data_IF_484699011552
#
_entry.id   IF_484699011552
#
_cell.length_a   1.000
_cell.length_b   1.000
_cell.length_c   1.000
_cell.angle_alpha   90.00
_cell.angle_beta   90.00
_cell.angle_gamma   90.00
#
_symmetry.space_group_name_H-M   'P 1'
#
loop_
_entity.id
_entity.type
_entity.pdbx_description
1 polymer ?
#
# COMPACT_ATOMS: atom_id res chain seq x y z
N UNK A 1 14.80 -1.97 -26.37
CA UNK A 1 14.41 -0.52 -26.10
C UNK A 1 14.73 -0.29 -24.61
N UNK A 2 15.15 0.26 -23.90
CA UNK A 2 15.02 0.91 -22.93
C UNK A 2 14.64 0.69 -21.73
N UNK A 3 13.48 1.39 -22.19
CA UNK A 3 12.00 1.39 -21.72
C UNK A 3 11.24 0.28 -21.27
N UNK A 4 11.46 -1.16 -22.03
CA UNK A 4 10.99 -2.08 -22.04
C UNK A 4 11.67 -2.84 -20.57
N UNK A 5 13.15 -2.36 -21.02
CA UNK A 5 13.86 -3.33 -20.04
C UNK A 5 13.95 -2.83 -18.51
N UNK A 6 13.38 -1.66 -18.35
CA UNK A 6 13.33 -1.36 -17.29
C UNK A 6 12.12 -1.80 -16.48
N UNK A 7 10.93 -1.73 -17.33
CA UNK A 7 9.37 -2.17 -17.05
C UNK A 7 9.43 -3.33 -16.83
N UNK A 8 10.23 -4.67 -17.63
CA UNK A 8 10.56 -5.37 -17.19
C UNK A 8 11.24 -6.20 -15.84
N UNK A 9 12.41 -4.99 -15.54
CA UNK A 9 13.12 -5.37 -14.28
C UNK A 9 12.30 -5.03 -13.47
N UNK A 10 10.97 -3.78 -13.17
CA UNK A 10 10.15 -3.80 -12.78
C UNK A 10 9.62 -4.90 -11.70
N UNK A 11 8.93 -4.98 -13.51
CA UNK A 11 7.94 -6.27 -12.93
C UNK A 11 8.35 -7.80 -11.97
N UNK A 12 9.50 -8.16 -12.50
CA UNK A 12 10.18 -9.58 -12.13
C UNK A 12 10.46 -8.80 -10.49
N UNK A 13 11.01 -7.34 -10.25
CA UNK A 13 11.42 -7.20 -9.24
C UNK A 13 10.11 -7.33 -7.88
N UNK A 14 8.92 -6.77 -8.63
CA UNK A 14 7.59 -6.87 -7.95
C UNK A 14 7.50 -8.58 -7.52
N UNK A 15 7.45 -9.00 -8.37
CA UNK A 15 7.61 -10.66 -8.33
C UNK A 15 8.62 -11.55 -7.66
N UNK A 16 9.35 -11.12 -7.19
CA UNK A 16 10.79 -11.54 -6.41
C UNK A 16 9.94 -10.95 -4.91
N UNK A 17 9.51 -10.47 -5.06
CA UNK A 17 8.99 -9.46 -3.31
C UNK A 17 7.66 -10.16 -2.82
N UNK A 18 7.50 -11.28 -4.22
CA UNK A 18 5.73 -11.93 -3.82
C UNK A 18 4.47 -10.96 -4.25
N UNK A 19 4.98 -9.65 -4.69
CA UNK A 19 4.16 -9.21 -5.07
C UNK A 19 3.23 -9.03 -6.58
N UNK A 20 2.57 -9.70 -6.51
CA UNK A 20 2.03 -10.83 -8.05
C UNK A 20 0.59 -10.07 -8.99
N UNK A 21 -0.09 -9.32 -7.92
CA UNK A 21 -1.31 -8.74 -8.11
C UNK A 21 -1.06 -7.49 -8.85
N UNK A 22 -2.10 -7.08 -10.39
CA UNK A 22 -1.11 -6.01 -10.75
C UNK A 22 -2.48 -5.14 -11.42
N UNK A 23 -3.39 -4.11 -11.22
CA UNK A 23 -4.68 -3.93 -11.42
C UNK A 23 -4.24 -2.73 -12.84
N UNK A 24 -4.43 -3.00 -13.73
CA UNK A 24 -4.02 -2.31 -14.73
C UNK A 24 -5.34 -1.26 -16.09
N UNK A 25 -4.68 -0.59 -15.82
CA UNK A 25 -6.11 0.71 -16.41
C UNK A 25 -5.37 0.62 -17.70
N UNK A 26 -6.06 0.54 -19.10
CA UNK A 26 -5.37 0.61 -20.28
C UNK A 26 -5.00 2.00 -21.08
N UNK A 27 -3.90 1.74 -21.69
CA UNK A 27 -3.73 3.39 -22.66
C UNK A 27 -2.01 3.16 -23.14
N UNK A 28 -1.94 3.68 -24.21
CA UNK A 28 -0.77 3.61 -24.91
C UNK A 28 0.60 3.87 -24.19
N UNK A 29 0.55 5.02 -22.96
CA UNK A 29 2.17 5.28 -22.55
C UNK A 29 2.35 4.05 -21.93
N UNK A 30 1.78 3.41 -21.09
CA UNK A 30 1.76 2.65 -19.95
C UNK A 30 2.24 1.24 -20.66
N UNK A 31 2.10 1.21 -21.85
CA UNK A 31 2.50 -0.43 -22.75
C UNK A 31 3.42 -1.08 -22.34
N UNK A 32 4.73 -0.08 -22.39
CA UNK A 32 5.93 -1.06 -21.36
C UNK A 32 5.40 -1.98 -20.30
N UNK A 33 5.22 -0.98 -19.45
CA UNK A 33 4.49 -1.72 -18.00
C UNK A 33 3.26 -3.21 -18.12
N UNK A 34 2.95 -2.59 -19.56
CA UNK A 34 1.49 -3.64 -19.39
C UNK A 34 2.60 -4.77 -19.98
N UNK A 35 3.08 -4.74 -21.32
CA UNK A 35 3.51 -5.82 -21.75
C UNK A 35 4.59 -6.70 -20.85
N UNK A 36 5.22 -5.73 -20.06
CA UNK A 36 6.38 -6.59 -19.13
C UNK A 36 5.11 -7.90 -18.27
N UNK A 37 4.05 -6.97 -17.72
CA UNK A 37 3.22 -7.74 -16.53
C UNK A 37 2.82 -8.45 -17.65
N UNK A 38 2.62 -8.87 -18.92
CA UNK A 38 1.75 -9.99 -19.67
C UNK A 38 2.34 -10.88 -19.90
N UNK A 39 3.86 -10.88 -19.61
CA UNK A 39 5.14 -11.88 -20.32
C UNK A 39 5.00 -12.81 -19.14
N UNK A 40 4.70 -12.51 -17.99
CA UNK A 40 4.60 -12.87 -16.63
C UNK A 40 3.71 -13.84 -16.46
N UNK A 41 3.99 -15.45 -16.41
CA UNK A 41 2.73 -16.00 -16.25
C UNK A 41 2.23 -16.37 -14.83
N UNK A 42 3.01 -15.81 -13.44
CA UNK A 42 2.69 -15.75 -12.34
C UNK A 42 2.14 -14.75 -11.87
N UNK A 43 2.18 -13.57 -12.89
CA UNK A 43 1.23 -12.66 -12.84
C UNK A 43 0.02 -12.51 -12.56
N UNK A 44 -0.90 -11.88 -11.51
CA UNK A 44 -2.55 -11.74 -11.82
C UNK A 44 -2.97 -10.47 -12.25
N UNK A 45 -3.23 -10.65 -13.37
CA UNK A 45 -3.81 -9.23 -14.13
C UNK A 45 -5.26 -9.14 -13.67
N UNK A 46 -5.58 -7.77 -13.00
CA UNK A 46 -7.14 -7.36 -12.83
C UNK A 46 -6.90 -5.89 -13.67
N UNK A 47 -7.98 -6.15 -14.52
CA UNK A 47 -8.00 -4.75 -15.66
C UNK A 47 -9.22 -4.61 -15.70
N UNK A 48 -9.51 -3.04 -15.71
CA UNK A 48 -10.95 -2.03 -15.76
C UNK A 48 -10.03 -0.69 -16.58
N UNK A 49 -11.47 -0.81 -17.05
CA UNK A 49 -11.74 1.13 -17.73
C UNK A 49 -11.62 1.95 -17.29
N UNK A 50 -11.87 1.85 -15.93
CA UNK A 50 -12.06 3.22 -14.53
C UNK A 50 -11.05 2.90 -14.12
N UNK A 51 -10.16 3.83 -13.74
CA UNK A 51 -9.13 4.51 -12.97
C UNK A 51 -8.79 4.10 -11.48
N UNK A 52 -9.98 4.86 -11.54
CA UNK A 52 -11.06 4.85 -9.64
C UNK A 52 -11.47 4.33 -9.37
N UNK A 53 -11.88 3.13 -10.25
CA UNK A 53 -12.86 2.14 -9.81
C UNK A 53 -11.52 1.06 -9.54
N UNK A 54 -10.54 0.83 -10.59
CA UNK A 54 -9.71 0.12 -10.24
C UNK A 54 -8.50 0.27 -9.70
N UNK A 55 -8.29 1.30 -9.24
CA UNK A 55 -6.71 1.96 -7.63
C UNK A 55 -8.12 1.72 -6.37
N UNK A 56 -9.54 1.55 -6.34
CA UNK A 56 -10.10 0.40 -5.18
C UNK A 56 -9.93 -0.42 -4.92
N UNK A 57 -10.01 -0.98 -5.95
CA UNK A 57 -9.94 -2.55 -6.04
C UNK A 57 -8.71 -2.82 -5.76
N UNK A 58 -7.59 -2.33 -6.05
CA UNK A 58 -5.79 -2.50 -5.54
C UNK A 58 -6.09 -1.90 -4.14
N UNK A 59 -6.81 -1.33 -3.58
CA UNK A 59 -6.73 -0.86 -2.15
C UNK A 59 -7.38 -2.29 -1.43
N UNK A 60 -8.46 -2.72 -1.71
CA UNK A 60 -9.42 -3.61 -1.27
C UNK A 60 -8.84 -4.93 -0.81
N UNK A 61 -7.92 -5.71 -2.02
CA UNK A 61 -6.53 -6.20 -2.13
C UNK A 61 -6.04 -6.50 -1.30
N UNK A 62 -5.16 -5.24 -1.10
CA UNK A 62 -4.25 -4.98 0.13
C UNK A 62 -4.57 -5.07 1.49
N UNK A 63 -5.90 -4.63 1.29
CA UNK A 63 -6.55 -4.07 2.90
C UNK A 63 -6.65 -5.60 3.34
N UNK A 64 -7.80 -6.31 2.17
CA UNK A 64 -7.44 -8.20 2.77
C UNK A 64 -6.53 -8.96 2.19
N UNK A 65 -5.94 -8.77 1.89
CA UNK A 65 -4.33 -9.69 2.14
C UNK A 65 -2.98 -9.30 2.91
N UNK A 66 -3.45 -7.85 3.01
CA UNK A 66 -2.02 -7.15 3.58
C UNK A 66 -0.79 -7.13 2.73
N UNK A 67 -0.92 -7.41 1.82
CA UNK A 67 -0.33 -7.60 0.71
C UNK A 67 -0.33 -6.36 -0.74
N UNK A 68 1.13 -5.88 -1.21
CA UNK A 68 0.32 -4.93 -1.70
C UNK A 68 -0.04 -4.97 -3.25
N UNK A 69 -1.00 -4.32 -4.09
CA UNK A 69 -1.56 -4.52 -5.12
C UNK A 69 -0.93 -2.89 -5.97
N UNK A 70 0.03 -3.62 -7.38
CA UNK A 70 0.17 -3.35 -8.25
C UNK A 70 -0.62 -1.90 -8.99
N UNK A 71 -0.65 -0.88 -9.15
CA UNK A 71 -1.30 -0.04 -9.79
C UNK A 71 -0.95 0.04 -10.68
N UNK A 72 -1.52 0.61 -12.31
CA UNK A 72 -1.14 0.62 -13.96
C UNK A 72 -1.66 1.16 -14.56
N UNK A 73 -1.21 2.52 -14.65
CA UNK A 73 -2.00 3.24 -15.63
C UNK A 73 -1.51 4.25 -16.77
N UNK A 74 -2.09 4.94 -17.64
CA UNK A 74 -1.29 5.74 -18.45
C UNK A 74 -1.52 6.94 -17.59
N UNK A 75 -0.89 7.97 -18.48
CA UNK A 75 -0.58 9.30 -17.88
C UNK A 75 -1.66 10.66 -17.89
N UNK A 76 -1.76 11.79 -17.52
CA UNK A 76 -2.74 12.75 -17.49
C UNK A 76 -3.64 12.12 -16.76
N UNK A 77 -4.99 12.80 -16.72
CA UNK A 77 -6.08 12.26 -15.63
C UNK A 77 -6.73 10.80 -15.16
N UNK A 78 -5.78 10.09 -15.99
CA UNK A 78 -5.51 8.53 -15.59
C UNK A 78 -5.25 8.37 -14.04
N UNK A 79 -4.21 9.18 -14.11
CA UNK A 79 -3.20 9.21 -12.38
C UNK A 79 -3.95 10.12 -11.24
N UNK A 80 -4.56 11.03 -12.16
CA UNK A 80 -5.33 11.73 -11.04
C UNK A 80 -6.60 10.76 -10.65
N UNK A 81 -7.11 9.79 -11.33
CA UNK A 81 -8.25 9.26 -10.48
C UNK A 81 -8.44 8.73 -9.71
N UNK A 82 -6.72 7.91 -9.81
CA UNK A 82 -6.04 7.17 -8.12
C UNK A 82 -6.18 7.82 -6.93
N UNK A 83 -6.03 8.90 -7.37
CA UNK A 83 -6.15 9.78 -5.67
C UNK A 83 -6.99 9.59 -4.42
N UNK A 84 -8.39 9.67 -4.96
CA UNK A 84 -9.42 8.99 -3.68
C UNK A 84 -8.87 7.87 -2.91
N UNK A 85 -8.50 6.89 -3.78
CA UNK A 85 -7.83 5.67 -3.40
C UNK A 85 -6.13 5.14 -2.78
N UNK A 86 -5.73 6.72 -3.25
CA UNK A 86 -4.44 6.91 -2.37
C UNK A 86 -4.85 7.26 -1.19
N UNK A 87 -5.71 8.54 -0.71
CA UNK A 87 -5.77 8.98 0.54
C UNK A 87 -6.19 8.56 1.26
N UNK A 88 -7.42 7.14 1.39
CA UNK A 88 -7.83 6.19 1.87
C UNK A 88 -6.54 5.57 2.03
N UNK A 89 -5.70 4.68 0.90
CA UNK A 89 -4.57 3.98 1.72
C UNK A 89 -3.41 4.18 2.96
N UNK A 90 -3.53 5.63 2.46
CA UNK A 90 -2.19 6.37 3.22
C UNK A 90 -3.30 6.68 4.70
N UNK A 91 -4.39 7.16 4.81
CA UNK A 91 -5.09 7.15 6.48
C UNK A 91 -5.24 6.03 6.83
N UNK A 92 -5.48 4.69 6.19
CA UNK A 92 -5.06 3.20 6.72
C UNK A 92 -3.82 2.77 6.96
N UNK A 93 -3.05 3.05 5.99
CA UNK A 93 -1.91 2.79 6.29
C UNK A 93 -1.58 1.42 5.29
N UNK A 94 -2.51 1.23 4.30
CA UNK A 94 -2.70 -0.12 3.04
C UNK A 94 -1.85 0.16 2.33
N UNK A 95 -0.81 -0.79 1.90
CA UNK A 95 0.10 -0.85 1.20
C UNK A 95 0.09 -1.16 -0.40
N UNK A 96 0.26 -0.07 -1.10
CA UNK A 96 -0.15 0.45 -2.70
C UNK A 96 1.42 0.51 -3.15
N UNK A 97 1.15 0.08 -4.65
CA UNK A 97 2.22 0.19 -5.85
C UNK A 97 1.41 0.93 -6.17
N UNK A 98 1.81 2.46 -6.87
CA UNK A 98 1.25 3.22 -8.03
C UNK A 98 2.44 2.97 -9.09
N UNK A 99 1.90 2.68 -10.35
CA UNK A 99 3.28 2.98 -11.37
C UNK A 99 2.48 3.26 -12.29
N UNK A 100 2.63 4.75 -12.48
CA UNK A 100 2.60 5.57 -13.43
C UNK A 100 3.10 6.09 -14.56
N UNK A 101 2.40 6.09 -16.20
CA UNK A 101 3.30 6.48 -16.78
C UNK A 101 3.02 7.84 -17.28
N UNK A 102 4.23 8.09 -18.02
CA UNK A 102 3.86 9.60 -18.32
C UNK A 102 5.00 10.06 -19.75
N UNK A 103 4.64 11.39 -19.86
CA UNK A 103 5.81 11.78 -20.94
C UNK A 103 6.84 11.82 -20.05
N UNK A 104 8.17 11.73 -21.63
CA UNK A 104 9.13 12.10 -21.16
C UNK A 104 9.55 14.01 -20.59
N UNK A 105 10.65 14.03 -19.94
CA UNK A 105 10.49 15.53 -19.37
C UNK A 105 10.50 16.75 -20.30
N UNK A 106 11.08 16.19 -21.88
CA UNK A 106 11.06 17.58 -22.75
C UNK A 106 9.43 17.83 -23.07
N UNK A 107 8.85 16.81 -22.88
CA UNK A 107 7.13 17.11 -23.45
C UNK A 107 6.47 17.86 -21.98
N UNK A 108 6.88 18.36 -20.87
CA UNK A 108 6.16 19.11 -20.27
C UNK A 108 6.15 20.17 -20.05
N UNK A 109 4.61 21.02 -20.04
CA UNK A 109 4.41 21.98 -20.02
C UNK A 109 4.54 22.43 -21.14
N UNK A 110 4.85 21.72 -22.95
CA UNK A 110 4.27 22.21 -24.00
C UNK A 110 3.09 21.92 -24.45
N UNK A 111 2.12 21.75 -23.53
CA UNK A 111 0.82 21.27 -23.78
C UNK A 111 1.00 20.39 -25.06
N UNK A 112 1.27 18.80 -24.71
CA UNK A 112 1.19 17.54 -25.15
C UNK A 112 0.01 16.85 -25.03
N UNK A 113 -0.39 16.28 -25.76
CA UNK A 113 -1.85 15.48 -25.33
C UNK A 113 -1.45 14.52 -24.53
N UNK A 114 -2.89 14.62 -23.32
CA UNK A 114 -2.76 13.69 -22.41
C UNK A 114 -1.72 14.05 -21.02
N UNK A 115 -1.01 14.84 -21.45
CA UNK A 115 0.25 15.52 -20.56
C UNK A 115 -0.52 16.67 -19.23
N UNK A 116 -0.15 16.08 -18.19
CA UNK A 116 -0.67 17.09 -16.82
C UNK A 116 0.81 16.91 -15.83
N UNK A 117 1.12 17.80 -14.90
CA UNK A 117 1.94 17.83 -14.12
C UNK A 117 1.61 16.63 -13.12
N UNK A 118 2.60 15.73 -13.02
CA UNK A 118 2.45 14.30 -12.46
C UNK A 118 3.33 14.46 -11.13
N UNK A 119 4.20 15.20 -11.37
CA UNK A 119 5.21 15.32 -10.30
C UNK A 119 4.58 15.37 -8.66
N UNK A 120 4.72 14.80 -7.99
CA UNK A 120 4.41 14.89 -6.55
C UNK A 120 2.76 15.09 -6.61
N UNK A 121 1.84 14.74 -7.69
CA UNK A 121 0.75 14.86 -7.57
C UNK A 121 -0.36 14.24 -6.40
N UNK A 122 0.18 13.29 -5.76
CA UNK A 122 -0.32 12.80 -4.43
C UNK A 122 0.40 13.56 -3.18
N UNK A 123 1.28 14.72 -3.25
CA UNK A 123 1.56 15.32 -2.20
C UNK A 123 1.98 14.40 -0.74
N UNK A 124 1.58 14.70 0.53
CA UNK A 124 1.55 14.08 1.53
C UNK A 124 1.30 12.55 1.39
N UNK A 125 0.59 12.21 1.19
CA UNK A 125 -0.19 11.03 0.99
C UNK A 125 0.50 9.59 0.54
N UNK A 126 1.83 9.72 -0.15
CA UNK A 126 2.58 8.53 -0.42
C UNK A 126 3.93 8.98 0.23
N UNK A 127 4.10 7.98 0.85
CA UNK A 127 5.93 7.19 1.78
C UNK A 127 6.96 7.82 0.50
N UNK A 128 6.69 7.19 -0.49
CA UNK A 128 7.77 7.47 -1.29
C UNK A 128 7.34 8.23 -2.67
N UNK A 129 7.72 8.94 -3.52
CA UNK A 129 7.54 9.31 -4.61
C UNK A 129 9.29 9.49 -5.47
N UNK A 130 8.81 8.85 -6.41
CA UNK A 130 10.39 8.59 -7.32
C UNK A 130 9.62 9.02 -8.92
N UNK A 131 10.39 9.80 -9.65
CA UNK A 131 10.08 9.96 -11.23
C UNK A 131 11.11 9.59 -11.43
N UNK A 132 10.80 8.93 -12.78
CA UNK A 132 11.77 7.39 -13.44
C UNK A 132 12.01 8.40 -15.09
N UNK A 133 12.92 8.94 -14.91
CA UNK A 133 13.08 8.92 -16.09
C UNK A 133 14.19 7.93 -16.91
N UNK A 134 13.84 7.35 -18.16
CA UNK A 134 14.56 6.03 -18.91
C UNK A 134 15.20 7.36 -19.64
N UNK A 135 16.56 6.99 -19.47
CA UNK A 135 18.00 7.67 -21.01
C UNK A 135 17.45 7.58 -22.10
N UNK A 136 17.30 8.36 -23.09
CA UNK A 136 16.97 8.59 -24.35
C UNK A 136 17.93 7.90 -25.38
N UNK A 137 19.20 7.70 -24.84
CA UNK A 137 20.64 7.44 -26.12
C UNK A 137 21.17 5.69 -25.40
N UNK A 138 20.38 5.61 -24.58
CA UNK A 138 21.12 3.37 -24.27
C UNK A 138 22.37 3.31 -24.27
N UNK A 139 23.32 4.09 -24.25
CA UNK A 139 24.63 4.05 -23.86
C UNK A 139 25.27 3.36 -23.23
N UNK A 140 26.20 1.89 -23.03
CA UNK A 140 26.31 1.05 -22.66
C UNK A 140 27.29 0.86 -21.30
N UNK A 141 27.28 2.26 -21.00
CA UNK A 141 28.43 2.23 -20.21
C UNK A 141 27.65 2.85 -18.82
N UNK A 142 26.40 3.84 -19.07
CA UNK A 142 25.54 4.12 -18.54
C UNK A 142 24.35 2.92 -17.57
N UNK A 143 24.13 2.04 -18.50
CA UNK A 143 23.50 0.97 -18.77
C UNK A 143 23.23 0.41 -16.94
N UNK A 144 24.58 0.01 -16.21
CA UNK A 144 25.23 -1.01 -15.15
C UNK A 144 24.96 -0.01 -14.06
N UNK A 145 25.06 1.26 -14.25
CA UNK A 145 24.68 2.53 -13.20
C UNK A 145 22.88 2.65 -13.21
N UNK A 146 22.49 2.87 -14.22
CA UNK A 146 21.17 3.22 -14.24
C UNK A 146 20.04 1.84 -13.59
N UNK A 147 21.01 0.42 -14.07
CA UNK A 147 20.37 -0.81 -13.28
C UNK A 147 20.51 -0.73 -11.62
N UNK A 148 21.50 -0.37 -10.91
CA UNK A 148 22.04 -0.20 -9.53
C UNK A 148 20.73 0.74 -9.42
N UNK A 149 20.39 1.84 -9.67
CA UNK A 149 20.00 3.12 -9.26
C UNK A 149 18.26 2.31 -9.49
N UNK A 150 18.13 1.76 -10.50
CA UNK A 150 16.45 1.37 -10.45
C UNK A 150 16.58 0.47 -9.36
N UNK A 151 17.24 -0.70 -9.26
CA UNK A 151 17.24 -1.71 -7.92
C UNK A 151 17.09 -1.04 -6.82
N UNK A 152 17.70 0.14 -6.70
CA UNK A 152 18.08 0.99 -5.29
C UNK A 152 16.36 1.47 -4.95
N UNK A 153 16.03 1.98 -6.37
CA UNK A 153 14.63 3.07 -5.94
C UNK A 153 13.24 2.03 -6.01
N UNK A 154 13.70 0.94 -6.35
CA UNK A 154 12.75 -0.59 -6.47
C UNK A 154 12.60 -0.96 -4.46
N UNK A 155 13.98 -1.60 -4.37
CA UNK A 155 14.16 -1.40 -2.79
C UNK A 155 13.85 -0.61 -1.81
N UNK A 156 14.06 0.15 -2.06
CA UNK A 156 13.16 1.17 -1.09
C UNK A 156 11.80 2.11 -1.41
N UNK A 157 11.27 1.41 -2.89
CA UNK A 157 9.76 1.40 -3.01
C UNK A 157 9.38 0.15 -2.12
N UNK A 158 9.54 -0.82 -2.13
CA UNK A 158 9.26 -1.80 -1.53
C UNK A 158 8.91 -1.90 0.34
N UNK A 159 9.83 -1.24 0.60
CA UNK A 159 10.08 -0.95 1.84
C UNK A 159 9.06 0.12 2.36
N UNK A 160 9.24 0.97 1.54
CA UNK A 160 7.96 1.95 2.23
C UNK A 160 6.51 1.87 1.78
N UNK A 161 6.24 0.60 1.08
CA UNK A 161 5.17 0.38 0.70
C UNK A 161 4.47 -0.26 2.01
N UNK A 162 4.84 -0.88 2.64
CA UNK A 162 4.73 -1.38 3.99
C UNK A 162 4.27 0.01 5.09
N UNK A 163 4.74 0.97 5.12
CA UNK A 163 3.86 1.93 5.77
C UNK A 163 2.63 2.80 5.13
N UNK A 164 2.27 2.70 3.85
CA UNK A 164 1.21 2.76 2.88
C UNK A 164 1.82 3.09 1.14
N UNK A 165 0.88 3.91 0.32
CA UNK A 165 1.19 4.17 -0.81
C UNK A 165 2.38 4.42 -1.47
N UNK A 166 3.04 4.29 -2.15
CA UNK A 166 4.39 4.73 -3.08
C UNK A 166 4.01 5.12 -4.11
N UNK A 167 4.27 6.43 -5.24
CA UNK A 167 4.60 6.26 -6.12
C UNK A 167 5.32 6.77 -6.91
N UNK A 168 5.60 5.60 -7.89
CA UNK A 168 6.35 5.54 -9.00
C UNK A 168 5.79 6.35 -10.66
N UNK A 169 6.91 7.25 -10.57
CA UNK A 169 5.70 7.65 -11.81
C UNK A 169 7.12 7.34 -12.86
N UNK A 170 6.76 7.08 -14.32
CA UNK A 170 7.38 6.71 -15.35
C UNK A 170 7.45 7.46 -16.53
N UNK A 171 8.77 7.83 -16.94
CA UNK A 171 8.43 8.86 -18.21
C UNK A 171 9.19 7.94 -19.18
N UNK A 172 8.44 7.43 -20.55
CA UNK A 172 8.41 6.56 -21.63
C UNK A 172 8.34 7.81 -22.48
N UNK A 173 9.34 7.10 -23.60
CA UNK A 173 9.88 7.80 -24.76
C UNK A 173 8.77 6.77 -26.12
N UNK A 174 8.32 7.52 -26.77
CA UNK A 174 8.15 7.03 -27.94
C UNK A 174 9.21 6.62 -29.17
N UNK A 175 9.23 5.38 -29.76
CA UNK A 175 8.50 4.21 -30.30
C UNK A 175 7.98 3.48 -28.55
N UNK A 176 6.56 3.11 -28.63
CA UNK A 176 6.62 1.70 -26.95
C UNK A 176 6.30 0.40 -27.12
N UNK A 177 6.55 -0.02 -28.88
CA UNK A 177 7.17 -0.84 -29.08
C UNK A 177 7.93 -1.46 -30.12
N UNK A 178 8.51 -2.40 -30.23
CA UNK A 178 9.79 -2.56 -31.76
C UNK A 178 8.83 -3.58 -33.25
N UNK A 179 8.99 -3.24 -33.93
CA UNK A 179 8.06 -3.72 -34.54
C UNK A 179 8.76 -4.71 -35.38
N UNK A 180 8.76 -6.45 -34.60
CA UNK A 180 9.39 -7.06 -34.61
C UNK A 180 9.90 -8.14 -34.10
N UNK A 181 9.59 -7.85 -32.43
CA UNK A 181 9.78 -8.54 -31.26
C UNK A 181 8.69 -10.14 -31.48
N UNK A 182 9.06 -10.76 -32.10
CA UNK A 182 8.59 -11.95 -31.52
C UNK A 182 7.96 -11.88 -29.86
N UNK A 183 6.97 -12.15 -29.17
CA UNK A 183 6.62 -12.60 -27.87
C UNK A 183 7.48 -13.67 -27.30
N UNK A 184 7.94 -14.58 -28.10
CA UNK A 184 8.67 -15.75 -27.47
C UNK A 184 10.13 -15.38 -27.20
N UNK A 185 10.58 -14.44 -27.52
CA UNK A 185 12.84 -14.53 -28.05
C UNK A 185 12.98 -13.94 -26.72
N UNK A 186 11.86 -13.89 -25.21
CA UNK A 186 12.30 -13.27 -24.44
C UNK A 186 11.75 -14.00 -22.88
N UNK A 187 12.15 -15.50 -23.35
CA UNK A 187 11.94 -16.34 -21.97
C UNK A 187 13.24 -16.43 -21.26
N UNK A 188 12.95 -15.19 -20.10
CA UNK A 188 13.97 -15.21 -19.13
C UNK A 188 13.77 -16.94 -18.84
N UNK A 189 15.57 -17.54 -18.55
CA UNK A 189 15.15 -18.76 -18.15
C UNK A 189 14.76 -18.06 -16.39
N UNK A 190 13.98 -19.21 -15.53
CA UNK A 190 13.53 -19.15 -14.63
C UNK A 190 15.50 -19.25 -13.54
N UNK A 191 15.82 -18.78 -12.46
CA UNK A 191 16.96 -18.52 -12.23
C UNK A 191 15.95 -19.35 -10.93
N UNK A 192 16.38 -20.41 -10.33
CA UNK A 192 16.07 -21.05 -9.32
C UNK A 192 15.96 -20.20 -8.22
N UNK A 193 14.86 -19.32 -8.01
CA UNK A 193 14.54 -18.65 -6.75
C UNK A 193 14.79 -19.48 -5.37
N UNK A 194 15.49 -18.86 -5.04
CA UNK A 194 16.01 -19.57 -3.52
C UNK A 194 15.02 -18.73 -2.84
N UNK A 195 13.87 -19.15 -2.01
CA UNK A 195 13.15 -18.73 -1.42
C UNK A 195 14.12 -18.24 0.05
N UNK A 196 14.38 -16.73 -0.07
CA UNK A 196 15.34 -16.05 0.86
C UNK A 196 14.11 -16.48 2.19
N UNK A 197 14.56 -16.53 3.41
CA UNK A 197 13.78 -17.16 4.36
C UNK A 197 13.70 -15.63 4.97
N UNK A 198 12.10 -15.49 5.26
CA UNK A 198 11.82 -14.29 5.67
C UNK A 198 12.61 -14.36 7.23
N UNK A 199 13.39 -12.70 6.65
CA UNK A 199 14.35 -12.61 7.64
C UNK A 199 14.09 -13.10 9.33
N UNK A 200 14.65 -14.03 10.16
CA UNK A 200 14.34 -14.36 11.51
C UNK A 200 13.87 -12.88 12.36
N UNK A 201 13.38 -12.35 12.56
CA UNK A 201 13.14 -11.60 13.34
C UNK A 201 13.26 -11.63 15.14
N UNK A 202 14.83 -11.55 14.58
CA UNK A 202 15.60 -11.17 15.84
C UNK A 202 15.25 -10.67 16.80
N UNK A 203 14.52 -11.20 17.68
CA UNK A 203 14.49 -10.44 19.08
C UNK A 203 14.46 -8.88 19.52
N UNK A 204 13.03 -8.47 18.98
CA UNK A 204 12.46 -7.37 19.56
C UNK A 204 12.37 -7.45 21.11
N UNK A 205 12.77 -6.73 22.00
CA UNK A 205 12.55 -6.89 23.10
C UNK A 205 11.26 -6.34 22.96
N UNK A 206 10.22 -6.67 23.28
CA UNK A 206 9.16 -6.25 23.12
C UNK A 206 8.53 -5.42 24.74
N UNK A 207 8.20 -4.37 24.46
CA UNK A 207 7.82 -3.66 25.44
C UNK A 207 6.60 -4.23 27.01
N UNK A 208 6.91 -4.15 28.03
CA UNK A 208 6.23 -4.98 29.01
C UNK A 208 4.83 -3.90 28.86
N UNK A 209 3.41 -4.08 28.78
CA UNK A 209 2.23 -3.34 29.14
C UNK A 209 1.91 -4.04 30.34
N UNK A 210 1.99 -2.93 31.52
CA UNK A 210 1.26 -3.06 32.16
C UNK A 210 -0.21 -2.52 32.11
N UNK A 211 -1.37 -3.57 32.32
CA UNK A 211 -2.77 -3.23 32.58
C UNK A 211 -3.37 -3.23 33.76
N UNK A 212 -3.74 -2.23 34.46
CA UNK A 212 -4.51 -1.80 35.88
C UNK A 212 -6.07 -2.43 35.61
N UNK A 213 -6.83 -2.76 36.89
CA UNK A 213 -8.21 -2.59 37.09
C UNK A 213 -9.34 -3.41 36.10
N UNK A 214 -10.52 -2.70 35.75
CA UNK A 214 -10.81 -3.08 34.64
C UNK A 214 -10.84 -2.57 33.71
N UNK A 215 -10.31 -3.88 32.51
CA UNK A 215 -10.15 -3.27 31.28
C UNK A 215 -11.16 -4.03 30.53
N UNK A 216 -11.13 -2.65 29.43
CA UNK A 216 -11.93 -2.95 27.90
C UNK A 216 -11.21 -2.55 26.72
N UNK A 217 -10.92 -3.92 26.16
CA UNK A 217 -10.30 -3.64 25.05
C UNK A 217 -11.02 -3.57 23.63
N UNK A 218 -10.75 -2.38 23.01
CA UNK A 218 -11.71 -2.08 21.44
C UNK A 218 -10.54 -2.26 20.17
N UNK A 219 -11.02 -2.81 19.54
CA UNK A 219 -10.44 -3.34 18.43
C UNK A 219 -10.73 -2.74 17.25
N UNK A 220 -9.83 -1.72 16.71
CA UNK A 220 -9.79 -1.07 15.42
C UNK A 220 -9.12 -1.40 14.52
N UNK A 221 -9.08 -1.51 12.78
CA UNK A 221 -8.62 -1.74 11.75
C UNK A 221 -7.63 -2.44 12.21
N UNK A 222 -7.37 -3.97 11.73
CA UNK A 222 -6.35 -4.95 11.97
C UNK A 222 -6.51 -6.20 10.75
N UNK A 223 -5.78 -6.85 10.96
CA UNK A 223 -5.88 -8.56 9.62
C UNK A 223 -6.42 -9.16 11.08
N UNK A 224 -6.98 -10.11 10.08
CA UNK A 224 -7.96 -11.10 10.88
C UNK A 224 -7.25 -12.59 11.36
N UNK A 225 -5.63 -12.17 11.30
CA UNK A 225 -4.83 -13.17 12.35
C UNK A 225 -4.83 -11.88 13.68
N UNK A 226 -4.62 -11.02 13.49
CA UNK A 226 -4.41 -9.74 14.78
C UNK A 226 -5.66 -9.85 15.85
N UNK A 227 -6.90 -10.35 15.03
CA UNK A 227 -8.18 -10.01 15.25
C UNK A 227 -8.73 -11.49 16.01
N UNK A 228 -8.16 -12.61 15.74
CA UNK A 228 -8.33 -13.79 16.75
C UNK A 228 -7.03 -13.44 17.56
N UNK A 229 -5.68 -12.67 17.48
CA UNK A 229 -5.15 -12.65 18.96
C UNK A 229 -5.36 -11.80 19.68
N UNK A 230 -6.44 -10.94 19.35
CA UNK A 230 -6.65 -10.09 20.38
C UNK A 230 -8.60 -10.69 21.06
N UNK A 231 -8.91 -11.76 20.45
CA UNK A 231 -9.95 -12.13 20.89
C UNK A 231 -9.29 -13.05 22.15
N UNK A 232 -8.03 -13.70 21.80
CA UNK A 232 -7.11 -14.71 22.80
C UNK A 232 -6.96 -13.95 24.03
N UNK A 233 -6.15 -12.98 23.77
CA UNK A 233 -6.27 -11.87 24.82
C UNK A 233 -7.17 -11.37 25.53
N UNK A 234 -8.62 -10.95 25.18
CA UNK A 234 -9.95 -10.73 25.77
C UNK A 234 -10.12 -12.07 26.74
N UNK A 235 -10.26 -13.16 26.19
CA UNK A 235 -9.90 -14.50 27.33
C UNK A 235 -9.54 -14.29 28.11
N UNK A 236 -7.72 -14.20 27.95
CA UNK A 236 -6.84 -14.19 28.87
C UNK A 236 -6.72 -12.79 30.06
N UNK A 237 -7.53 -11.78 29.55
CA UNK A 237 -7.42 -11.22 30.41
C UNK A 237 -8.69 -10.94 31.01
N UNK A 238 -9.66 -12.02 30.97
CA UNK A 238 -11.69 -11.61 31.22
C UNK A 238 -11.70 -10.75 31.00
N UNK A 239 -11.98 -9.79 30.14
CA UNK A 239 -12.16 -8.75 29.90
C UNK A 239 -13.08 -8.51 28.51
N UNK A 240 -13.67 -7.68 28.57
CA UNK A 240 -15.02 -7.63 27.47
C UNK A 240 -13.79 -6.70 26.08
N UNK A 241 -14.53 -7.27 25.00
CA UNK A 241 -14.05 -6.64 23.50
C UNK A 241 -14.98 -6.38 23.00
N UNK A 242 -14.66 -5.09 22.48
CA UNK A 242 -15.56 -4.00 21.36
C UNK A 242 -14.66 -4.07 19.96
N UNK A 243 -15.51 -4.21 19.01
CA UNK A 243 -14.79 -4.02 17.69
C UNK A 243 -15.42 -2.96 16.62
N UNK A 244 -14.93 -2.52 15.66
CA UNK A 244 -15.16 -1.64 14.88
C UNK A 244 -15.53 -2.28 14.05
N UNK A 245 -16.12 -1.89 12.98
CA UNK A 245 -16.49 -2.04 11.75
C UNK A 245 -15.34 -2.48 10.21
N UNK A 246 -14.52 -1.91 10.79
CA UNK A 246 -12.76 -2.11 10.28
C UNK A 246 -11.99 -3.34 10.65
N UNK A 247 -12.53 -3.64 12.14
CA UNK A 247 -11.48 -4.50 12.66
C UNK A 247 -12.05 -6.41 11.79
N UNK A 248 -12.53 -6.21 11.03
CA UNK A 248 -12.96 -7.46 10.31
C UNK A 248 -13.89 -9.07 11.20
N UNK A 249 -13.77 -8.68 12.86
CA UNK A 249 -14.37 -8.78 14.14
C UNK A 249 -15.59 -8.41 14.28
N UNK A 250 -16.58 -8.04 12.64
CA UNK A 250 -18.18 -8.09 12.46
C UNK A 250 -18.93 -8.84 12.60
N UNK A 251 -18.79 -9.60 13.72
CA UNK A 251 -20.36 -11.01 13.83
C UNK A 251 -20.97 -11.11 15.55
N UNK A 252 -21.80 -10.50 15.25
CA UNK A 252 -22.70 -10.50 16.81
C UNK A 252 -22.59 -9.62 18.05
N UNK A 253 -22.37 -10.44 19.09
CA UNK A 253 -21.83 -9.51 20.23
C UNK A 253 -20.37 -8.56 20.52
N UNK A 254 -19.92 -8.44 19.63
CA UNK A 254 -18.55 -7.75 19.72
C UNK A 254 -18.55 -6.29 19.22
N UNK A 255 -19.46 -5.84 18.50
CA UNK A 255 -19.93 -4.32 17.88
C UNK A 255 -20.00 -3.59 19.12
N UNK A 256 -19.53 -2.29 18.25
CA UNK A 256 -19.18 -1.38 19.17
C UNK A 256 -21.15 -0.90 19.17
N UNK A 257 -21.47 -0.54 20.09
CA UNK A 257 -22.59 -0.11 20.23
C UNK A 257 -23.28 1.52 20.17
N UNK A 258 -24.19 1.29 19.40
CA UNK A 258 -25.02 2.59 19.49
C UNK A 258 -25.28 3.57 20.37
N UNK A 259 -25.07 3.32 21.68
CA UNK A 259 -24.90 4.20 22.81
C UNK A 259 -23.97 3.27 23.70
N UNK A 260 -23.14 4.30 24.42
CA UNK A 260 -21.86 3.32 25.80
C UNK A 260 -22.78 3.67 26.65
N UNK A 261 -23.30 2.83 27.41
CA UNK A 261 -24.09 2.50 28.62
C UNK A 261 -22.97 1.88 29.42
N UNK A 262 -21.98 1.77 29.13
CA UNK A 262 -20.86 0.44 29.83
C UNK A 262 -20.13 1.46 30.91
N UNK A 263 -19.82 0.61 32.13
CA UNK A 263 -18.98 0.89 33.31
C UNK A 263 -17.86 1.65 32.80
N UNK A 264 -17.64 2.90 33.53
CA UNK A 264 -16.03 3.47 32.92
C UNK A 264 -14.84 2.08 33.27
N UNK A 265 -13.88 1.99 32.20
CA UNK A 265 -13.26 0.94 32.86
C UNK A 265 -12.03 1.84 33.68
N UNK A 266 -11.13 0.93 33.99
CA UNK A 266 -9.80 1.34 34.28
C UNK A 266 -8.56 1.83 33.46
N UNK A 267 -8.60 0.71 32.49
CA UNK A 267 -7.71 0.46 31.74
C UNK A 267 -8.57 0.42 30.38
N UNK A 268 -8.46 1.09 29.06
CA UNK A 268 -8.88 0.96 27.59
C UNK A 268 -7.55 0.16 27.13
N UNK A 269 -7.52 -0.94 26.39
CA UNK A 269 -6.82 -1.09 25.54
C UNK A 269 -6.93 -1.07 24.08
N UNK A 270 -6.49 0.26 23.53
CA UNK A 270 -7.33 0.44 22.11
C UNK A 270 -6.48 -0.27 21.18
N UNK A 271 -6.35 -1.28 20.66
CA UNK A 271 -5.76 -2.47 19.29
C UNK A 271 -5.85 -2.04 18.06
N UNK A 272 -5.06 -1.92 17.22
CA UNK A 272 -5.31 -1.74 15.55
C UNK A 272 -5.54 -0.48 15.54
N UNK A 273 -5.95 -0.33 14.67
CA UNK A 273 -6.13 1.23 13.46
C UNK A 273 -6.86 1.60 13.88
N UNK A 274 -7.04 2.95 13.29
CA UNK A 274 -8.55 3.88 13.68
C UNK A 274 -9.77 3.22 13.98
N UNK A 275 -10.61 3.37 14.27
CA UNK A 275 -12.04 3.39 14.97
C UNK A 275 -12.74 4.74 14.16
N UNK A 276 -14.05 4.30 13.83
CA UNK A 276 -14.46 5.04 12.77
C UNK A 276 -16.16 5.03 13.31
N UNK A 277 -16.39 4.74 14.70
CA UNK A 277 -17.89 4.90 15.21
C UNK A 277 -17.53 6.23 16.05
N UNK A 278 -18.68 7.10 15.43
CA UNK A 278 -18.78 8.63 15.96
C UNK A 278 -19.05 8.57 17.27
N UNK A 279 -20.19 7.31 17.94
CA UNK A 279 -20.51 7.18 19.37
C UNK A 279 -19.28 6.58 20.06
N UNK A 280 -18.24 6.10 19.88
CA UNK A 280 -16.96 5.87 20.53
C UNK A 280 -16.36 7.09 20.50
N UNK A 281 -15.69 7.75 19.96
CA UNK A 281 -15.41 9.58 19.77
C UNK A 281 -16.12 10.12 21.08
N UNK A 282 -17.33 10.17 20.75
CA UNK A 282 -18.17 10.83 21.89
C UNK A 282 -17.64 10.22 23.15
N UNK A 283 -18.07 9.27 23.23
CA UNK A 283 -17.63 8.28 24.77
C UNK A 283 -16.40 8.61 25.12
N UNK A 284 -15.51 8.31 24.26
CA UNK A 284 -14.02 8.29 24.76
C UNK A 284 -13.96 10.20 25.16
N UNK A 285 -14.48 11.12 24.79
CA UNK A 285 -14.50 12.84 25.35
C UNK A 285 -14.77 12.87 26.38
N UNK A 286 -16.20 11.75 26.58
CA UNK A 286 -16.60 12.19 28.16
C UNK A 286 -15.72 11.71 28.96
N UNK A 287 -14.84 10.76 28.76
CA UNK A 287 -13.83 10.58 29.54
C UNK A 287 -12.88 11.48 29.79
N UNK A 288 -12.77 12.24 29.07
CA UNK A 288 -11.29 13.40 29.81
C UNK A 288 -10.73 13.71 31.08
N UNK A 289 -11.88 14.02 31.97
CA UNK A 289 -11.98 14.02 33.33
C UNK A 289 -11.69 12.72 34.17
N UNK A 290 -11.81 11.91 33.49
CA UNK A 290 -11.91 10.73 34.17
C UNK A 290 -10.12 9.88 34.25
N UNK A 291 -9.81 9.44 35.35
CA UNK A 291 -8.31 8.84 35.44
C UNK A 291 -8.87 7.63 34.64
N UNK A 292 -8.60 7.25 33.59
CA UNK A 292 -8.57 6.09 32.60
C UNK A 292 -7.46 5.94 31.67
N UNK A 293 -6.78 4.68 31.91
CA UNK A 293 -5.28 4.49 31.23
C UNK A 293 -5.72 4.20 30.14
N UNK A 294 -5.28 5.10 28.93
CA UNK A 294 -5.74 5.32 27.42
C UNK A 294 -4.47 3.97 26.73
N UNK A 295 -4.13 3.00 26.33
CA UNK A 295 -3.19 2.09 25.58
C UNK A 295 -3.53 1.63 24.68
N UNK A 296 -2.58 2.10 23.49
CA UNK A 296 -3.01 2.35 21.95
C UNK A 296 -1.79 0.86 21.49
N UNK A 297 -2.15 0.13 21.17
CA UNK A 297 -0.75 -1.10 20.53
C UNK A 297 -1.25 -0.50 19.16
N UNK A 298 -0.50 -0.07 18.43
CA UNK A 298 -0.54 0.14 16.61
C UNK A 298 0.80 -0.69 16.46
N UNK A 299 0.70 -0.98 14.67
CA UNK A 299 1.76 -1.25 13.82
C UNK A 299 2.92 -0.18 13.78
N UNK A 300 2.16 1.03 13.89
CA UNK A 300 2.99 2.37 14.05
C UNK A 300 2.57 3.40 14.76
N UNK A 301 3.73 4.52 15.15
CA UNK A 301 3.62 5.03 15.77
C UNK A 301 2.27 6.81 14.83
N UNK A 302 1.54 6.57 15.61
CA UNK A 302 0.89 7.74 14.97
C UNK A 302 0.92 8.87 15.93
N UNK A 303 1.25 10.30 15.16
CA UNK A 303 0.97 11.31 16.35
C UNK A 303 0.03 11.20 17.17
N UNK A 304 -0.25 10.79 18.85
CA UNK A 304 -1.49 10.88 19.53
C UNK A 304 -2.17 12.35 19.11
N UNK A 305 -3.28 11.75 18.30
CA UNK A 305 -4.27 13.38 18.99
C UNK A 305 -4.23 13.36 20.16
N UNK A 306 -3.85 14.46 20.87
CA UNK A 306 -4.57 15.01 22.77
C UNK A 306 -5.52 15.10 21.89
N UNK A 307 -6.79 14.36 23.11
CA UNK A 307 -7.97 14.88 22.95
C UNK A 307 -8.19 15.73 23.75
N UNK A 308 -7.93 17.26 23.21
CA UNK A 308 -7.99 18.75 24.02
C UNK A 308 -9.16 18.70 24.41
#
# INVERSE_FOLDING_TARGET
MIDQIWANAAIESCLKQGIDHFFLAPGSRCTPLTLAVARQKQAHVIQHFDERGLAFAALGYARATGRPGVFICTSGTAVANAFPAVVEAAMESVPMLLFTADRPFELHGTGANQAIDQLEIFGNYVKLFSNLSVPADGSSIQGQQESAFLDSILEQAFTATKDGPVHLNWMFHEPFTIENEKPDSLACSPSDGNTGDVADHSSISLPTIEVVGNVLIVLGGCRPEEAEQALELAGQLNCPILSDVTSGLRVGSFELPTEFNLPVPDTILHLGGRIVSKTWHQWTASLADRDVNMIHVTRRARRSIRTV
#
